data_IF_834752638789
#
_entry.id   IF_834752638789
#
_cell.length_a   1.000
_cell.length_b   1.000
_cell.length_c   1.000
_cell.angle_alpha   90.00
_cell.angle_beta   90.00
_cell.angle_gamma   90.00
#
_symmetry.space_group_name_H-M   'P 1'
#
loop_
_entity.id
_entity.type
_entity.pdbx_description
1 polymer ?
#
# COMPACT_ATOMS: atom_id res chain seq x y z
N UNK A 1 -41.93 31.67 -34.73
CA UNK A 1 -40.86 30.89 -35.04
C UNK A 1 -40.16 31.07 -33.05
N UNK A 2 -40.61 30.60 -31.88
CA UNK A 2 -39.78 30.89 -31.03
C UNK A 2 -38.29 29.38 -30.93
N UNK A 3 -37.25 30.23 -30.52
CA UNK A 3 -35.54 29.52 -30.25
C UNK A 3 -36.24 28.48 -28.57
N UNK A 4 -36.55 27.18 -29.02
CA UNK A 4 -36.48 26.86 -27.72
C UNK A 4 -34.83 26.36 -27.21
N UNK A 5 -34.74 26.94 -25.92
CA UNK A 5 -33.06 27.12 -25.18
C UNK A 5 -33.36 25.14 -24.47
N UNK A 6 -32.71 24.56 -24.53
CA UNK A 6 -32.52 23.40 -23.71
C UNK A 6 -32.68 23.53 -22.42
N UNK A 7 -32.77 23.07 -21.16
CA UNK A 7 -32.71 23.41 -19.99
C UNK A 7 -31.93 22.07 -19.73
N UNK A 8 -30.86 21.68 -19.09
CA UNK A 8 -30.26 20.68 -18.79
C UNK A 8 -30.20 20.77 -16.39
N UNK A 9 -31.47 20.28 -16.19
CA UNK A 9 -31.72 19.74 -15.11
C UNK A 9 -30.97 18.30 -14.87
N UNK A 10 -29.61 18.72 -14.01
CA UNK A 10 -28.99 17.77 -13.34
C UNK A 10 -29.97 17.31 -12.18
N UNK A 11 -30.04 15.68 -12.29
CA UNK A 11 -30.76 15.06 -11.09
C UNK A 11 -29.71 14.16 -10.13
N UNK A 12 -29.32 14.74 -8.93
CA UNK A 12 -28.26 13.76 -8.04
C UNK A 12 -29.14 12.62 -7.99
N UNK A 13 -28.44 11.69 -8.20
CA UNK A 13 -29.41 9.77 -7.45
C UNK A 13 -27.59 9.67 -6.73
N UNK A 14 -27.73 9.89 -5.73
CA UNK A 14 -25.93 9.45 -4.84
C UNK A 14 -25.88 8.21 -4.24
N UNK A 15 -25.40 7.42 -5.26
CA UNK A 15 -24.45 6.31 -4.63
C UNK A 15 -23.28 6.41 -4.84
N UNK A 16 -22.44 6.58 -3.29
CA UNK A 16 -21.29 7.21 -3.64
C UNK A 16 -20.30 6.71 -4.32
N UNK A 17 -19.78 7.64 -4.95
CA UNK A 17 -18.79 7.47 -6.37
C UNK A 17 -19.20 7.35 -7.93
N UNK A 18 -20.27 7.50 -8.11
CA UNK A 18 -21.15 7.61 -9.14
C UNK A 18 -21.77 8.97 -9.53
N UNK A 19 -21.31 9.61 -10.20
CA UNK A 19 -22.26 11.14 -11.07
C UNK A 19 -22.72 10.62 -12.56
N UNK A 20 -24.27 10.79 -12.48
CA UNK A 20 -24.79 10.22 -13.80
C UNK A 20 -24.67 11.90 -14.72
N UNK A 21 -24.47 11.56 -15.62
CA UNK A 21 -24.90 12.96 -16.64
C UNK A 21 -25.99 12.27 -17.54
N UNK A 22 -26.88 12.91 -17.24
CA UNK A 22 -28.34 12.64 -19.04
C UNK A 22 -27.82 13.64 -19.21
N UNK A 23 -27.75 13.47 -20.52
CA UNK A 23 -27.63 14.42 -21.94
C UNK A 23 -28.62 13.80 -23.03
N UNK A 24 -29.61 14.91 -22.87
CA UNK A 24 -30.68 14.86 -23.88
C UNK A 24 -30.40 15.50 -25.92
N UNK A 25 -30.06 14.41 -26.22
CA UNK A 25 -30.04 14.49 -27.46
C UNK A 25 -31.46 14.09 -28.55
N UNK A 26 -31.83 15.26 -28.76
CA UNK A 26 -33.56 15.22 -29.77
C UNK A 26 -33.03 14.75 -31.57
N UNK A 27 -33.47 13.48 -31.18
CA UNK A 27 -33.65 13.07 -33.10
C UNK A 27 -35.69 12.91 -33.21
N UNK A 28 -35.54 12.95 -34.21
CA UNK A 28 -37.03 12.92 -34.37
C UNK A 28 -38.34 12.03 -34.21
N UNK A 29 -38.02 10.87 -33.74
CA UNK A 29 -39.60 9.97 -33.65
C UNK A 29 -38.60 8.56 -32.42
N UNK A 30 -37.14 8.93 -31.77
CA UNK A 30 -36.78 7.76 -30.56
C UNK A 30 -36.11 9.13 -29.55
N UNK A 31 -36.56 8.27 -28.39
CA UNK A 31 -35.44 9.17 -27.23
C UNK A 31 -34.83 7.85 -26.84
N UNK A 32 -33.37 7.91 -27.14
CA UNK A 32 -32.15 7.21 -26.71
C UNK A 32 -32.01 7.93 -25.58
N UNK A 33 -31.79 7.11 -24.43
CA UNK A 33 -31.07 7.11 -23.14
C UNK A 33 -29.39 6.78 -23.29
N UNK A 34 -28.95 7.96 -22.90
CA UNK A 34 -26.93 7.75 -23.22
C UNK A 34 -27.16 7.64 -21.27
N UNK A 35 -27.44 7.23 -20.69
CA UNK A 35 -25.83 6.78 -19.63
C UNK A 35 -24.76 7.32 -19.56
N UNK A 36 -24.62 8.33 -19.55
CA UNK A 36 -22.70 8.37 -19.43
C UNK A 36 -22.23 7.96 -18.00
N UNK A 37 -21.45 7.12 -17.59
CA UNK A 37 -20.94 6.84 -16.28
C UNK A 37 -19.49 7.55 -16.13
N UNK A 38 -19.73 8.23 -15.71
CA UNK A 38 -18.82 9.25 -14.63
C UNK A 38 -17.91 8.88 -13.61
N UNK A 39 -16.86 7.97 -13.80
CA UNK A 39 -16.20 7.27 -12.56
C UNK A 39 -15.63 8.47 -12.22
N UNK A 40 -15.80 8.92 -10.98
CA UNK A 40 -14.42 10.17 -10.62
C UNK A 40 -13.44 9.01 -10.46
N UNK A 41 -12.75 9.32 -11.37
CA UNK A 41 -11.75 9.21 -11.36
C UNK A 41 -9.98 10.33 -11.37
N UNK A 42 -9.49 10.25 -10.01
CA UNK A 42 -8.15 10.75 -8.99
C UNK A 42 -7.26 10.93 -9.98
N UNK A 43 -7.16 12.29 -9.94
CA UNK A 43 -5.77 13.07 -10.89
C UNK A 43 -4.69 11.90 -11.52
N UNK A 44 -4.73 10.63 -11.16
CA UNK A 44 -3.31 9.70 -11.31
C UNK A 44 -4.54 8.42 -12.19
N UNK A 45 -5.35 8.70 -12.39
CA UNK A 45 -6.64 7.96 -13.22
C UNK A 45 -6.49 6.57 -12.40
N UNK A 46 -6.29 6.77 -11.23
CA UNK A 46 -6.44 5.27 -10.67
C UNK A 46 -5.15 4.11 -10.96
N UNK A 47 -4.60 4.58 -11.47
CA UNK A 47 -2.93 3.28 -11.68
C UNK A 47 -2.73 2.46 -10.62
N UNK A 48 -2.30 3.39 -9.42
CA UNK A 48 -1.85 3.47 -8.17
C UNK A 48 -2.56 2.43 -7.33
N UNK A 49 -4.04 2.88 -7.63
CA UNK A 49 -5.06 2.95 -6.61
C UNK A 49 -5.22 1.18 -6.25
N UNK A 50 -5.89 1.01 -7.42
CA UNK A 50 -5.92 -0.48 -7.44
C UNK A 50 -5.16 -1.40 -6.68
N UNK A 51 -4.07 -1.25 -7.39
CA UNK A 51 -2.87 -2.64 -7.17
C UNK A 51 -2.56 -1.65 -5.81
N UNK A 52 -2.28 -0.88 -4.96
CA UNK A 52 -1.64 -0.85 -3.47
C UNK A 52 -2.83 0.33 -2.71
N UNK A 53 -3.09 1.06 -2.84
CA UNK A 53 -4.18 1.94 -2.00
C UNK A 53 -5.60 1.40 -1.72
N UNK A 54 -6.32 0.43 -2.64
CA UNK A 54 -7.46 -0.06 -2.28
C UNK A 54 -7.46 -1.27 -1.28
N UNK A 55 -5.90 -2.05 -1.88
CA UNK A 55 -6.02 -2.89 -0.45
C UNK A 55 -5.53 -2.44 1.17
N UNK A 56 -5.27 -1.41 1.59
CA UNK A 56 -5.30 -0.93 2.55
C UNK A 56 -6.28 -0.84 4.09
N UNK A 57 -6.19 -1.78 4.67
CA UNK A 57 -7.05 -2.03 5.71
C UNK A 57 -7.56 -0.95 6.48
N UNK A 58 -8.65 -0.42 6.54
CA UNK A 58 -8.78 0.61 7.85
C UNK A 58 -8.67 -0.22 9.10
N UNK A 59 -8.15 0.26 10.30
CA UNK A 59 -7.99 -0.33 11.76
C UNK A 59 -9.34 -0.04 12.40
N UNK A 60 -10.32 -0.92 12.33
CA UNK A 60 -11.65 -1.08 12.98
C UNK A 60 -11.60 -1.34 14.71
N UNK A 61 -10.37 -1.53 15.36
CA UNK A 61 -10.80 -1.99 16.51
C UNK A 61 -10.13 -0.62 17.55
N UNK A 62 -10.64 -0.28 18.71
CA UNK A 62 -10.51 0.96 19.33
C UNK A 62 -9.41 0.89 19.80
N UNK A 63 -8.43 1.74 19.91
CA UNK A 63 -6.90 1.33 20.44
C UNK A 63 -6.71 2.92 21.57
N UNK A 64 -6.06 2.30 22.70
CA UNK A 64 -6.33 4.11 23.58
C UNK A 64 -4.97 4.39 23.79
N UNK A 65 -4.63 5.14 22.59
CA UNK A 65 -3.12 5.44 22.88
C UNK A 65 -2.77 6.13 23.80
N UNK A 66 -3.60 7.05 24.57
CA UNK A 66 -3.15 7.78 25.63
C UNK A 66 -2.96 7.02 26.62
N UNK A 67 -3.29 5.70 27.04
CA UNK A 67 -3.13 4.94 28.17
C UNK A 67 -1.65 3.96 27.92
N UNK A 68 -1.68 4.07 26.54
CA UNK A 68 -0.19 3.09 26.45
C UNK A 68 1.05 3.60 26.45
N UNK A 69 2.29 3.45 26.86
CA UNK A 69 3.63 3.54 26.94
C UNK A 69 3.92 3.57 25.66
N UNK A 70 4.21 4.53 25.33
CA UNK A 70 4.79 4.73 23.65
C UNK A 70 6.21 5.20 23.34
N UNK A 71 7.12 5.37 25.11
CA UNK A 71 7.89 5.94 24.79
C UNK A 71 8.88 5.08 23.96
N UNK A 72 9.03 3.42 23.71
CA UNK A 72 9.61 3.37 22.65
C UNK A 72 9.69 3.26 21.20
N UNK A 73 8.89 4.44 20.81
CA UNK A 73 8.98 5.03 19.58
C UNK A 73 10.40 6.27 19.51
N UNK A 74 10.83 6.67 20.89
CA UNK A 74 11.71 7.61 20.83
C UNK A 74 12.84 7.15 20.11
N UNK A 75 13.55 8.09 19.64
CA UNK A 75 14.60 7.62 18.31
C UNK A 75 15.77 6.04 18.89
N UNK A 76 16.18 6.63 20.13
CA UNK A 76 17.35 5.95 20.98
C UNK A 76 16.81 4.64 21.20
N UNK A 77 15.35 4.52 21.59
CA UNK A 77 14.70 3.41 22.09
C UNK A 77 14.41 2.73 20.95
N UNK A 78 13.71 3.11 20.07
CA UNK A 78 13.15 2.45 18.86
C UNK A 78 14.17 2.14 17.87
N UNK A 79 15.29 2.47 17.66
CA UNK A 79 16.45 1.81 17.36
C UNK A 79 16.98 0.60 18.06
N UNK A 80 16.96 0.75 19.39
CA UNK A 80 17.95 -0.65 19.69
C UNK A 80 16.46 -1.64 19.49
N UNK A 81 15.03 -1.13 20.08
CA UNK A 81 14.00 -2.47 20.04
C UNK A 81 13.70 -2.78 18.49
N UNK A 82 13.80 -2.11 17.31
CA UNK A 82 13.57 -2.53 16.23
C UNK A 82 14.79 -3.03 16.07
N UNK A 83 16.07 -2.83 16.03
CA UNK A 83 17.56 -3.86 16.08
C UNK A 83 17.40 -5.37 16.75
N UNK A 84 16.54 -5.30 17.98
CA UNK A 84 16.64 -6.46 18.63
C UNK A 84 15.59 -7.27 17.77
N UNK A 85 14.37 -6.68 17.64
CA UNK A 85 13.43 -7.47 16.45
C UNK A 85 13.74 -8.09 15.34
N UNK A 86 14.89 -7.86 14.53
CA UNK A 86 15.53 -7.78 13.53
C UNK A 86 16.44 -8.91 13.42
N UNK A 87 17.46 -8.72 14.73
CA UNK A 87 18.14 -9.47 15.25
C UNK A 87 17.45 -11.00 15.19
N UNK A 88 16.54 -11.14 15.98
CA UNK A 88 15.80 -12.20 16.13
C UNK A 88 15.14 -12.69 15.01
N UNK A 89 15.01 -12.25 14.11
CA UNK A 89 14.31 -12.84 12.32
C UNK A 89 15.24 -13.54 12.09
N UNK A 90 14.70 -14.82 11.64
CA UNK A 90 15.42 -16.36 10.76
C UNK A 90 15.47 -15.61 9.56
N UNK A 91 17.40 -15.58 9.28
CA UNK A 91 17.54 -15.39 7.57
C UNK A 91 16.74 -16.55 7.02
N UNK A 92 16.13 -15.87 5.79
CA UNK A 92 16.24 -16.81 4.29
C UNK A 92 17.01 -16.42 3.44
N UNK A 93 17.35 -17.02 2.42
CA UNK A 93 18.27 -17.17 1.20
C UNK A 93 17.66 -17.83 0.64
N UNK A 94 18.50 -17.71 -1.33
CA UNK A 94 17.66 -18.30 -2.25
C UNK A 94 16.42 -17.74 -3.19
N UNK A 95 15.99 -18.39 -3.63
CA UNK A 95 14.05 -17.98 -4.77
C UNK A 95 13.40 -18.16 -3.46
N UNK A 96 11.98 -18.27 -4.09
CA UNK A 96 10.80 -18.74 -3.51
C UNK A 96 10.97 -18.07 -1.71
N UNK A 97 10.78 -17.42 -1.96
CA UNK A 97 10.77 -16.29 -0.70
C UNK A 97 9.66 -16.18 0.26
N UNK A 98 8.48 -16.18 -0.57
CA UNK A 98 6.97 -16.44 -0.51
C UNK A 98 6.93 -18.01 0.65
N UNK A 99 7.34 -19.00 -0.58
CA UNK A 99 7.20 -20.56 0.15
C UNK A 99 8.06 -20.46 1.57
N UNK A 100 9.18 -20.17 1.59
CA UNK A 100 10.25 -19.96 2.71
C UNK A 100 9.86 -19.58 4.09
N UNK A 101 9.19 -18.44 3.53
CA UNK A 101 8.73 -17.76 4.54
C UNK A 101 7.81 -17.86 5.73
N UNK A 102 6.63 -18.93 4.96
CA UNK A 102 5.66 -19.71 4.98
C UNK A 102 5.88 -20.91 6.20
N UNK A 103 6.73 -21.55 5.46
CA UNK A 103 7.45 -23.26 6.13
C UNK A 103 8.12 -22.32 7.16
N UNK A 104 8.94 -21.31 7.71
CA UNK A 104 9.48 -21.11 8.64
C UNK A 104 8.46 -20.37 9.86
N UNK A 105 8.33 -21.15 11.23
CA UNK A 105 7.79 -20.80 12.39
C UNK A 105 8.41 -19.59 12.97
N UNK A 106 8.17 -18.49 13.23
CA UNK A 106 8.32 -16.87 13.59
C UNK A 106 8.33 -15.96 12.79
N UNK A 107 9.15 -14.89 13.15
CA UNK A 107 9.67 -14.05 12.30
C UNK A 107 11.07 -14.09 11.05
N UNK A 108 10.78 -13.64 9.98
CA UNK A 108 11.91 -14.02 9.03
C UNK A 108 12.37 -12.83 8.20
N UNK A 109 13.52 -12.52 8.36
CA UNK A 109 14.38 -11.60 7.15
C UNK A 109 14.96 -12.20 6.29
N UNK A 110 15.20 -11.34 5.35
CA UNK A 110 15.49 -11.95 3.61
C UNK A 110 16.21 -10.62 3.06
N UNK A 111 17.45 -10.88 2.69
CA UNK A 111 18.50 -9.83 2.59
C UNK A 111 18.07 -9.21 0.96
N UNK A 112 18.38 -8.27 0.73
CA UNK A 112 18.30 -7.22 -0.64
C UNK A 112 19.51 -6.88 -0.79
N UNK A 113 20.12 -7.24 -2.35
CA UNK A 113 21.35 -6.49 -2.91
C UNK A 113 21.16 -4.70 -2.85
N UNK A 114 19.86 -4.62 -3.78
CA UNK A 114 20.10 -3.55 -4.60
C UNK A 114 18.79 -3.23 -4.62
N UNK A 115 18.52 -2.27 -5.39
CA UNK A 115 16.76 -1.59 -6.05
C UNK A 115 16.01 -2.57 -6.71
N UNK A 116 16.68 -3.63 -7.59
CA UNK A 116 16.63 -4.31 -8.17
C UNK A 116 15.54 -5.61 -7.63
N UNK A 117 16.91 -5.84 -6.78
CA UNK A 117 16.94 -7.31 -5.99
C UNK A 117 15.69 -7.18 -5.25
N UNK A 118 15.44 -5.64 -4.72
CA UNK A 118 14.21 -5.34 -3.67
C UNK A 118 12.96 -5.23 -4.11
N UNK A 119 12.55 -4.44 -5.84
CA UNK A 119 11.63 -4.63 -6.48
C UNK A 119 11.10 -5.81 -7.12
N UNK A 120 11.87 -6.85 -7.08
CA UNK A 120 11.69 -8.46 -7.38
C UNK A 120 11.03 -9.24 -6.40
N UNK A 121 11.92 -8.71 -5.13
CA UNK A 121 11.77 -9.28 -3.30
C UNK A 121 10.21 -8.85 -3.09
N UNK A 122 9.94 -7.79 -3.29
CA UNK A 122 8.53 -7.12 -3.14
C UNK A 122 7.48 -7.62 -3.94
N UNK A 123 7.53 -7.57 -5.27
CA UNK A 123 7.15 -8.13 -6.13
C UNK A 123 6.21 -9.50 -5.83
N UNK A 124 7.24 -10.10 -5.57
CA UNK A 124 6.68 -11.59 -4.75
C UNK A 124 5.72 -11.61 -3.85
N UNK A 125 5.84 -10.50 -2.75
CA UNK A 125 4.82 -10.85 -1.83
C UNK A 125 3.85 -9.69 -2.34
N UNK A 126 3.95 -9.41 -3.31
CA UNK A 126 2.42 -8.04 -3.57
C UNK A 126 2.57 -6.91 -2.85
N UNK A 127 3.89 -6.64 -2.48
CA UNK A 127 3.80 -5.10 -1.36
C UNK A 127 4.35 -3.97 -2.37
N UNK A 128 4.62 -2.72 -1.92
CA UNK A 128 5.44 -1.73 -2.75
C UNK A 128 6.14 -2.08 -3.15
N UNK A 129 6.63 -1.84 -4.33
CA UNK A 129 8.19 -2.05 -5.07
C UNK A 129 8.55 -0.64 -5.34
N UNK A 130 7.82 0.61 -4.93
CA UNK A 130 8.27 1.70 -5.21
C UNK A 130 9.47 2.22 -4.26
N UNK A 131 10.41 3.41 -4.57
CA UNK A 131 11.30 4.34 -3.72
C UNK A 131 10.92 5.69 -4.30
N UNK A 132 11.18 6.47 -3.27
CA UNK A 132 11.72 7.95 -3.38
C UNK A 132 12.60 8.24 -2.63
N UNK A 133 13.81 9.28 -3.40
CA UNK A 133 15.00 9.37 -2.56
C UNK A 133 15.93 8.35 -2.41
N UNK A 134 16.11 7.33 -2.99
CA UNK A 134 16.92 6.11 -2.68
C UNK A 134 15.56 5.25 -1.20
N UNK A 135 14.57 5.83 -0.80
CA UNK A 135 14.62 4.83 -0.05
C UNK A 135 12.87 3.86 -0.33
N UNK A 136 13.40 2.94 -0.22
CA UNK A 136 11.44 1.82 0.09
C UNK A 136 10.48 2.74 0.73
N UNK A 137 9.15 2.57 0.23
CA UNK A 137 8.36 3.13 0.85
C UNK A 137 7.76 2.07 2.23
N UNK A 138 7.78 2.48 3.18
CA UNK A 138 7.72 2.35 4.75
C UNK A 138 9.15 1.65 5.05
N UNK A 139 9.94 1.90 4.96
CA UNK A 139 11.87 1.61 5.29
C UNK A 139 12.12 1.82 6.60
N UNK A 140 12.64 1.66 7.22
CA UNK A 140 13.37 2.49 7.81
C UNK A 140 14.50 2.07 8.28
N UNK A 141 15.89 2.39 7.89
CA UNK A 141 17.38 2.38 7.82
C UNK A 141 17.34 1.23 6.94
N UNK A 142 16.76 1.24 5.61
CA UNK A 142 16.70 0.32 4.97
C UNK A 142 16.09 -0.93 5.17
N UNK A 143 15.49 -1.24 6.22
CA UNK A 143 14.49 -2.06 6.56
C UNK A 143 12.94 -2.07 6.24
N UNK A 144 12.01 -3.07 5.36
CA UNK A 144 11.34 -3.02 5.37
C UNK A 144 10.51 -3.75 5.89
N UNK A 145 9.05 -3.73 6.74
CA UNK A 145 8.65 -4.68 7.33
C UNK A 145 7.23 -5.02 6.94
N UNK A 146 6.72 -5.89 6.69
CA UNK A 146 5.26 -6.24 6.52
C UNK A 146 4.97 -7.66 7.55
N UNK A 147 3.45 -8.18 7.19
CA UNK A 147 3.20 -9.39 6.98
C UNK A 147 2.13 -9.60 6.17
N UNK A 148 2.61 -10.99 5.52
CA UNK A 148 2.20 -12.18 4.19
C UNK A 148 1.29 -13.19 4.98
N UNK A 149 0.30 -13.03 4.73
CA UNK A 149 -1.42 -14.11 4.93
C UNK A 149 -1.33 -14.75 5.95
N UNK A 150 -0.26 -14.42 7.52
CA UNK A 150 -0.21 -15.20 8.58
C UNK A 150 0.37 -13.95 9.31
N UNK A 151 0.39 -14.07 11.21
CA UNK A 151 0.46 -12.81 11.97
C UNK A 151 2.33 -12.70 11.88
N UNK A 152 2.76 -13.75 11.45
CA UNK A 152 4.65 -13.42 11.40
C UNK A 152 5.20 -12.49 10.03
N UNK A 153 6.05 -11.81 11.13
CA UNK A 153 6.79 -10.76 10.16
C UNK A 153 7.84 -10.86 9.55
N UNK A 154 7.80 -10.54 8.16
CA UNK A 154 8.84 -10.26 7.23
C UNK A 154 9.43 -9.26 7.18
N UNK A 155 11.16 -9.57 7.19
CA UNK A 155 11.77 -8.11 7.20
C UNK A 155 12.82 -8.01 5.81
N UNK A 156 12.16 -7.35 5.01
CA UNK A 156 13.60 -7.14 3.75
C UNK A 156 14.73 -6.24 4.23
N UNK A 157 15.54 -6.57 4.51
CA UNK A 157 16.92 -5.68 4.98
C UNK A 157 17.93 -5.58 3.86
N UNK A 158 18.09 -4.19 3.79
CA UNK A 158 19.09 -3.39 2.77
C UNK A 158 20.74 -4.11 3.01
N UNK A 159 21.41 -3.37 2.31
CA UNK A 159 22.90 -4.14 2.54
C UNK A 159 23.80 -3.44 3.23
N UNK A 160 23.10 -1.91 3.75
CA UNK A 160 23.89 -1.43 4.93
C UNK A 160 22.98 -1.07 6.60
N UNK A 161 21.81 -2.15 6.59
CA UNK A 161 20.60 -1.89 7.44
C UNK A 161 21.17 -2.29 9.07
N UNK A 162 21.87 -3.80 8.77
CA UNK A 162 22.57 -4.09 9.60
C UNK A 162 23.23 -3.22 10.80
N UNK A 163 24.02 -2.94 9.27
CA UNK A 163 25.03 -1.47 10.16
C UNK A 163 24.58 -0.72 10.75
N UNK A 164 23.43 -0.26 10.62
CA UNK A 164 22.70 1.27 10.61
C UNK A 164 22.13 0.96 11.95
N UNK A 165 21.69 -0.20 12.16
CA UNK A 165 21.11 -0.68 12.89
C UNK A 165 21.65 -1.52 13.96
N UNK A 166 23.16 -1.35 14.09
CA UNK A 166 24.28 -1.47 15.14
C UNK A 166 24.20 -3.41 15.32
N UNK A 167 23.33 -4.07 14.08
CA UNK A 167 23.45 -5.22 14.63
C UNK A 167 24.89 -6.06 13.73
N UNK A 168 25.86 -6.13 14.84
CA UNK A 168 27.14 -6.83 14.92
C UNK A 168 26.53 -8.47 14.33
N UNK A 169 27.85 -9.14 13.60
CA UNK A 169 27.82 -10.90 13.19
C UNK A 169 26.21 -11.54 12.99
N UNK A 170 25.30 -10.85 12.06
CA UNK A 170 24.19 -10.99 11.44
C UNK A 170 24.38 -11.87 10.09
#
# INVERSE_FOLDING_TARGET
MGTFKPSSESLEFAEPGIVLSLDFMSSSTDWLFIAQTEHILGSSLGQFFKQYLEPIKLNEVQVDWKSMDLSYLLEEKYTKHFADIVRKAKPVYGADFVLKAHNIEGDVRIKYKDQSDFENTAGQFGIFQEWKDGVPRTAYKGVVVFRHQTSRRIFLVGPESLRLLGIEDA
#
